data_IF_233585381334
#
_entry.id   IF_233585381334
#
_cell.length_a   1.000
_cell.length_b   1.000
_cell.length_c   1.000
_cell.angle_alpha   90.00
_cell.angle_beta   90.00
_cell.angle_gamma   90.00
#
_symmetry.space_group_name_H-M   'P 1'
#
loop_
_entity.id
_entity.type
_entity.pdbx_description
1 polymer ?
#
# COMPACT_ATOMS: atom_id res chain seq x y z
N UNK A 1 23.45 67.60 6.02
CA UNK A 1 23.81 67.09 7.26
C UNK A 1 22.06 66.47 7.10
N UNK A 2 21.23 65.96 6.05
CA UNK A 2 20.14 64.69 6.54
C UNK A 2 19.94 63.51 5.47
N UNK A 3 20.41 62.53 5.95
CA UNK A 3 20.60 61.12 5.52
C UNK A 3 19.28 60.94 4.75
N UNK A 4 18.96 60.28 3.67
CA UNK A 4 18.24 59.68 3.25
C UNK A 4 18.34 58.21 3.41
N UNK A 5 17.48 57.45 4.18
CA UNK A 5 16.99 56.32 4.82
C UNK A 5 15.88 55.29 3.59
N UNK A 6 16.53 54.89 2.93
CA UNK A 6 16.12 54.00 1.79
C UNK A 6 15.81 52.96 2.46
N UNK A 7 14.46 52.44 2.49
CA UNK A 7 13.39 51.78 3.26
C UNK A 7 13.63 50.29 2.59
N UNK A 8 14.99 49.33 2.73
CA UNK A 8 14.88 47.83 1.91
C UNK A 8 13.76 47.17 2.18
N UNK A 9 12.68 47.09 1.54
CA UNK A 9 11.64 45.85 1.86
C UNK A 9 12.34 44.52 1.21
N UNK A 10 12.66 43.92 2.31
CA UNK A 10 12.69 42.16 2.09
C UNK A 10 11.50 41.61 1.89
N UNK A 11 11.59 40.82 0.60
CA UNK A 11 10.61 40.05 0.06
C UNK A 11 11.53 38.53 0.56
N UNK A 12 10.71 38.48 1.95
CA UNK A 12 10.55 37.16 2.46
C UNK A 12 9.97 36.04 1.57
N UNK A 13 10.66 35.43 0.42
CA UNK A 13 10.57 34.59 0.03
C UNK A 13 10.09 33.16 0.87
N UNK A 14 8.67 32.90 1.46
CA UNK A 14 8.63 31.88 1.97
C UNK A 14 8.73 30.43 0.91
N UNK A 15 9.54 30.01 0.88
CA UNK A 15 10.17 28.76 0.67
C UNK A 15 8.98 27.40 1.35
N UNK A 16 8.10 27.44 0.89
CA UNK A 16 7.47 26.39 1.58
C UNK A 16 7.98 25.00 1.38
N UNK A 17 8.63 24.22 2.72
CA UNK A 17 9.33 22.93 1.35
C UNK A 17 8.73 22.15 0.91
N UNK A 18 9.26 21.64 -0.15
CA UNK A 18 8.10 20.32 -0.90
C UNK A 18 8.56 19.46 -0.25
N UNK A 19 7.29 19.22 1.00
CA UNK A 19 7.53 17.91 1.85
C UNK A 19 7.08 16.80 0.89
N UNK A 20 7.44 15.85 0.21
CA UNK A 20 7.23 14.77 -0.64
C UNK A 20 6.68 14.08 0.40
N UNK A 21 5.00 13.61 0.04
CA UNK A 21 4.37 12.70 1.06
C UNK A 21 5.12 11.28 1.25
N UNK A 22 5.68 10.78 0.11
CA UNK A 22 6.28 9.22 -0.59
C UNK A 22 7.12 9.98 -1.56
N UNK A 23 8.46 8.83 -2.12
CA UNK A 23 8.95 8.80 -3.26
C UNK A 23 8.88 7.27 -3.53
N UNK A 24 8.89 7.02 -5.23
CA UNK A 24 8.87 6.01 -5.78
C UNK A 24 9.80 5.54 -6.04
N UNK A 25 9.57 4.04 -5.91
CA UNK A 25 8.60 3.48 -5.73
C UNK A 25 8.66 2.57 -4.45
N UNK A 26 6.95 2.23 -3.72
CA UNK A 26 6.75 1.75 -2.77
C UNK A 26 7.24 0.36 -2.68
N UNK A 27 6.83 -0.34 -3.84
CA UNK A 27 7.14 -2.09 -3.74
C UNK A 27 8.02 -1.96 -4.42
N UNK A 28 9.35 -2.50 -4.37
CA UNK A 28 10.07 -3.15 -5.85
C UNK A 28 11.10 -4.11 -4.54
N UNK A 29 11.20 -5.61 -5.37
CA UNK A 29 10.02 -6.00 -6.33
C UNK A 29 8.67 -6.11 -5.89
N UNK A 30 7.81 -6.86 -6.88
CA UNK A 30 6.99 -7.47 -5.77
C UNK A 30 5.38 -6.34 -5.56
N UNK A 31 5.48 -5.38 -6.53
CA UNK A 31 4.23 -4.23 -6.47
C UNK A 31 3.06 -4.45 -7.26
N UNK A 32 3.28 -5.54 -8.02
CA UNK A 32 1.55 -5.86 -8.73
C UNK A 32 0.26 -5.75 -8.49
N UNK A 33 -0.78 -4.99 -8.81
CA UNK A 33 -1.87 -5.46 -8.28
C UNK A 33 -2.26 -4.79 -7.02
N UNK A 34 -1.39 -3.76 -6.64
CA UNK A 34 -1.26 -2.79 -5.26
C UNK A 34 -2.65 -1.89 -5.09
N UNK A 35 -3.28 -2.56 -3.75
CA UNK A 35 -4.24 -2.05 -3.28
C UNK A 35 -4.01 -1.68 -2.07
N UNK A 36 -4.30 -0.28 -1.75
CA UNK A 36 -4.29 0.61 -0.65
C UNK A 36 -5.57 1.08 -0.53
N UNK A 37 -5.37 0.78 1.34
CA UNK A 37 -6.51 1.49 2.04
C UNK A 37 -6.26 2.42 3.26
N UNK A 38 -6.38 3.03 3.69
CA UNK A 38 -6.70 3.95 4.85
C UNK A 38 -7.77 3.47 5.88
N UNK A 39 -7.23 3.19 6.77
CA UNK A 39 -8.31 2.90 8.19
C UNK A 39 -8.85 3.45 9.72
N UNK A 40 -9.74 4.39 9.67
CA UNK A 40 -9.75 4.86 10.43
C UNK A 40 -9.28 4.72 12.36
N UNK A 41 -8.45 3.65 12.29
CA UNK A 41 -7.31 3.37 13.15
C UNK A 41 -5.90 4.24 12.79
N UNK A 42 -5.41 4.89 12.14
CA UNK A 42 -4.61 5.59 11.45
C UNK A 42 -3.02 5.16 10.90
N UNK A 43 -3.72 3.98 10.68
CA UNK A 43 -3.19 3.15 9.42
C UNK A 43 -3.44 2.72 7.96
N UNK A 44 -2.24 3.08 6.99
CA UNK A 44 -2.67 2.72 6.00
C UNK A 44 -1.76 1.20 5.12
N UNK A 45 -3.04 0.62 4.95
CA UNK A 45 -2.71 -1.24 4.76
C UNK A 45 -2.30 -1.37 3.26
N UNK A 46 -1.24 -2.03 2.87
CA UNK A 46 -0.90 -2.32 1.53
C UNK A 46 -0.74 -3.68 1.47
N UNK A 47 -1.92 -4.04 0.04
CA UNK A 47 -1.43 -5.56 -0.26
C UNK A 47 -1.21 -5.47 -1.88
N UNK A 48 0.00 -6.50 -2.12
CA UNK A 48 -0.06 -6.70 -3.76
C UNK A 48 -0.06 -8.14 -4.02
N UNK A 49 0.14 -8.33 -5.35
CA UNK A 49 0.41 -9.78 -5.82
C UNK A 49 1.66 -10.46 -5.31
N UNK A 50 1.43 -11.49 -4.91
CA UNK A 50 2.68 -12.40 -4.35
C UNK A 50 3.01 -13.98 -4.77
N UNK A 51 2.29 -14.22 -5.78
CA UNK A 51 1.98 -15.57 -6.53
C UNK A 51 1.43 -16.87 -5.31
N UNK A 52 1.27 -16.95 -4.19
CA UNK A 52 1.25 -17.98 -3.22
C UNK A 52 0.73 -17.57 -2.01
N UNK A 53 0.71 -16.50 -1.69
CA UNK A 53 -0.07 -15.98 -0.33
C UNK A 53 -1.01 -15.14 -0.84
N UNK A 54 -1.39 -14.29 0.60
CA UNK A 54 -2.24 -13.12 0.35
C UNK A 54 -1.03 -12.17 1.81
N UNK A 55 -0.45 -11.39 1.49
CA UNK A 55 0.62 -10.76 2.20
C UNK A 55 -0.30 -9.07 2.69
N UNK A 56 -0.12 -8.77 4.00
CA UNK A 56 -0.63 -7.29 4.21
C UNK A 56 0.88 -6.32 5.09
N UNK A 57 1.27 -5.90 4.58
CA UNK A 57 1.85 -4.34 5.15
C UNK A 57 0.89 -3.23 6.12
N UNK A 58 1.32 -2.63 7.12
CA UNK A 58 0.86 -1.31 7.40
C UNK A 58 1.88 -0.50 7.91
N UNK A 59 1.75 0.93 7.32
CA UNK A 59 2.07 1.94 8.21
C UNK A 59 1.02 3.45 8.48
N UNK A 60 1.98 3.96 9.52
CA UNK A 60 1.48 5.29 9.47
C UNK A 60 1.83 6.35 8.65
N UNK A 61 2.25 6.29 7.31
CA UNK A 61 2.68 6.51 5.97
C UNK A 61 2.49 5.89 4.86
N UNK A 62 3.27 6.63 4.20
CA UNK A 62 2.93 5.33 2.93
C UNK A 62 4.66 5.36 2.44
N UNK A 63 5.29 6.53 2.56
CA UNK A 63 6.73 6.21 2.90
C UNK A 63 6.79 5.01 3.45
N UNK A 64 6.63 4.88 4.84
CA UNK A 64 6.82 3.63 5.66
C UNK A 64 6.02 2.31 5.05
N UNK A 65 5.80 2.46 4.46
CA UNK A 65 5.05 1.31 3.39
C UNK A 65 6.41 0.43 2.76
N UNK A 66 7.39 1.20 2.68
CA UNK A 66 8.31 0.40 2.42
C UNK A 66 9.42 -0.68 2.76
N UNK A 67 9.28 -0.22 4.07
CA UNK A 67 10.00 -0.47 5.17
C UNK A 67 9.23 -1.10 5.88
N UNK A 68 7.67 -1.47 5.84
CA UNK A 68 6.84 -2.01 7.00
C UNK A 68 6.89 -3.31 6.76
N UNK A 69 6.87 -4.03 8.26
CA UNK A 69 6.85 -5.50 8.25
C UNK A 69 5.87 -6.02 7.46
N UNK A 70 6.19 -7.27 5.98
CA UNK A 70 5.05 -8.14 6.00
C UNK A 70 4.21 -8.98 6.78
N UNK A 71 3.10 -9.16 6.67
CA UNK A 71 2.53 -10.56 7.70
C UNK A 71 1.50 -10.86 6.65
N UNK A 72 2.20 -12.58 6.10
CA UNK A 72 1.40 -13.37 5.37
C UNK A 72 -0.64 -13.75 6.39
N UNK A 73 -1.29 -13.59 5.53
CA UNK A 73 -2.67 -13.60 6.16
C UNK A 73 -3.59 -15.03 5.63
N UNK A 74 -2.68 -15.12 4.62
CA UNK A 74 -3.49 -16.87 3.56
C UNK A 74 -2.27 -17.56 3.00
N UNK A 75 -2.52 -18.80 2.95
CA UNK A 75 -1.61 -19.57 2.36
C UNK A 75 -2.47 -21.04 2.21
N UNK A 76 -2.06 -21.74 1.50
CA UNK A 76 -3.48 -22.90 1.09
C UNK A 76 -2.69 -24.04 0.74
N UNK A 77 -2.50 -25.24 1.29
CA UNK A 77 -1.82 -26.46 0.90
C UNK A 77 -2.79 -27.39 -0.31
N UNK A 78 -4.28 -26.87 -0.44
CA UNK A 78 -5.27 -27.40 -0.98
C UNK A 78 -4.56 -26.68 -2.81
N UNK A 79 -4.30 -28.10 -3.51
CA UNK A 79 -4.08 -27.48 -4.85
C UNK A 79 -4.89 -26.99 -5.69
N UNK A 80 -6.06 -27.24 -5.57
CA UNK A 80 -6.76 -26.02 -6.08
C UNK A 80 -7.16 -24.84 -6.32
N UNK A 81 -6.46 -23.96 -5.00
CA UNK A 81 -5.92 -22.44 -4.61
C UNK A 81 -4.73 -22.65 -3.59
N UNK A 82 -3.75 -22.84 -4.09
CA UNK A 82 -2.31 -23.26 -3.10
C UNK A 82 -1.54 -22.03 -4.09
N UNK A 83 -2.13 -21.50 -5.21
CA UNK A 83 -1.26 -21.35 -6.28
C UNK A 83 -2.00 -20.29 -6.85
N UNK A 84 -0.96 -18.84 -7.67
CA UNK A 84 -1.52 -18.08 -8.60
C UNK A 84 -2.43 -17.15 -7.91
N UNK A 85 -1.63 -16.75 -6.43
CA UNK A 85 -2.60 -16.26 -5.70
C UNK A 85 -2.32 -14.47 -6.17
N UNK A 86 -3.57 -13.49 -6.75
CA UNK A 86 -3.09 -12.54 -7.74
C UNK A 86 -4.52 -11.56 -6.60
N UNK A 87 -4.09 -10.06 -6.73
CA UNK A 87 -4.74 -9.11 -6.71
C UNK A 87 -5.52 -8.75 -5.58
N UNK A 88 -4.84 -9.19 -4.54
CA UNK A 88 -5.50 -9.09 -3.14
C UNK A 88 -6.30 -7.69 -2.70
N UNK A 89 -7.43 -7.20 -2.37
CA UNK A 89 -8.06 -5.80 -1.91
C UNK A 89 -8.37 -6.37 -0.40
N UNK A 90 -8.52 -5.72 0.50
CA UNK A 90 -8.71 -5.46 2.05
C UNK A 90 -9.91 -4.44 2.07
N UNK A 91 -10.96 -4.67 2.67
CA UNK A 91 -11.93 -3.40 2.90
C UNK A 91 -12.66 -3.70 4.46
N UNK A 92 -12.89 -2.78 4.65
CA UNK A 92 -13.41 -2.40 6.18
C UNK A 92 -15.16 -2.36 5.53
N UNK A 93 -15.96 -3.73 5.66
CA UNK A 93 -17.19 -3.84 5.54
C UNK A 93 -18.21 -4.38 6.73
N UNK A 94 -19.46 -3.46 7.20
CA UNK A 94 -19.66 -4.27 8.34
C UNK A 94 -19.47 -4.85 9.57
N UNK A 95 -18.29 -3.34 9.82
CA UNK A 95 -17.71 -3.84 11.59
C UNK A 95 -16.98 -4.60 11.62
N UNK A 96 -16.34 -5.42 10.23
CA UNK A 96 -15.30 -6.56 10.02
C UNK A 96 -14.32 -6.37 8.98
N UNK A 97 -12.72 -6.49 8.78
CA UNK A 97 -12.22 -6.82 7.52
C UNK A 97 -12.52 -8.02 6.48
N UNK A 98 -12.73 -7.61 5.37
CA UNK A 98 -12.37 -8.62 4.79
C UNK A 98 -11.10 -8.59 3.25
N UNK A 99 -10.81 -9.26 3.27
CA UNK A 99 -9.62 -9.30 1.73
C UNK A 99 -10.16 -10.07 1.04
N UNK A 100 -10.25 -9.73 0.09
CA UNK A 100 -10.55 -10.39 -1.56
C UNK A 100 -9.59 -10.54 -2.43
N UNK A 101 -9.51 -12.23 -3.21
CA UNK A 101 -8.04 -12.35 -4.13
C UNK A 101 -8.77 -13.33 -4.80
N UNK A 102 -7.77 -13.97 -5.58
CA UNK A 102 -8.16 -14.85 -6.77
C UNK A 102 -6.76 -15.49 -6.28
N UNK A 103 -6.97 -17.16 -5.85
CA UNK A 103 -6.38 -18.06 -6.50
C UNK A 103 -6.26 -19.49 -7.21
N UNK A 104 -5.55 -20.02 -8.17
CA UNK A 104 -6.26 -21.02 -8.68
C UNK A 104 -4.97 -22.45 -8.59
N UNK A 105 -5.09 -23.28 -9.28
CA UNK A 105 -4.09 -24.38 -9.27
C UNK A 105 -2.55 -24.12 -9.93
N UNK A 106 -1.91 -25.16 -9.81
CA UNK A 106 -0.10 -24.85 -10.30
C UNK A 106 -0.34 -25.56 -11.65
N UNK A 107 -0.97 -26.20 -12.41
CA UNK A 107 -0.79 -26.77 -13.31
C UNK A 107 -1.25 -25.43 -14.82
N UNK A 108 -2.08 -24.83 -14.45
CA UNK A 108 -2.16 -23.73 -15.19
C UNK A 108 -3.04 -22.69 -14.63
N UNK A 109 -3.11 -21.38 -16.05
CA UNK A 109 -4.59 -20.65 -15.24
C UNK A 109 -5.88 -20.76 -15.31
N UNK A 110 -6.01 -21.92 -15.86
CA UNK A 110 -7.57 -22.13 -15.91
C UNK A 110 -7.86 -22.46 -14.21
N UNK A 111 -9.22 -21.96 -14.29
CA UNK A 111 -9.68 -21.91 -12.54
C UNK A 111 -9.15 -21.37 -11.72
N UNK A 112 -8.78 -20.50 -11.93
CA UNK A 112 -8.86 -18.78 -11.11
C UNK A 112 -10.41 -18.63 -10.55
N UNK A 113 -10.61 -18.19 -9.41
CA UNK A 113 -11.86 -18.29 -8.81
C UNK A 113 -11.26 -17.06 -7.68
N UNK A 114 -12.50 -16.03 -7.27
CA UNK A 114 -12.67 -15.05 -6.46
C UNK A 114 -12.45 -16.28 -4.83
N UNK A 115 -11.90 -15.92 -3.96
CA UNK A 115 -11.70 -16.10 -2.90
C UNK A 115 -11.76 -14.62 -1.55
N UNK A 116 -12.82 -14.98 -0.35
CA UNK A 116 -12.98 -14.23 0.72
C UNK A 116 -12.33 -14.65 1.59
N UNK A 117 -11.53 -13.53 2.37
CA UNK A 117 -11.07 -14.06 4.02
C UNK A 117 -11.81 -13.14 4.77
N UNK A 118 -12.30 -13.85 6.49
CA UNK A 118 -12.73 -12.51 7.09
C UNK A 118 -12.01 -12.65 8.51
#
# INVERSE_FOLDING_TARGET
MRLLSTLTSFLALAAAPLVSAFTNPIRRPGGSDPFLTYSGDGYYYLLSTTWSTVEIARSTTIEGLKTATKKVVYSSADASRCCNVWAPEVHWLGNRWYIYFTAGGSANLDNQRMHVLR
#
